data_IF_378525402169
#
_entry.id   IF_378525402169
#
_cell.length_a   1.000
_cell.length_b   1.000
_cell.length_c   1.000
_cell.angle_alpha   90.00
_cell.angle_beta   90.00
_cell.angle_gamma   90.00
#
_symmetry.space_group_name_H-M   'P 1'
#
loop_
_entity.id
_entity.type
_entity.pdbx_description
1 polymer ?
#
# COMPACT_ATOMS: atom_id res chain seq x y z
N UNK A 1 -2.04 2.76 -28.31
CA UNK A 1 -0.95 3.61 -28.36
C UNK A 1 0.36 3.40 -27.92
N UNK A 2 1.59 3.18 -28.43
CA UNK A 2 3.03 2.72 -28.14
C UNK A 2 3.39 2.74 -26.94
N UNK A 3 3.18 1.18 -25.92
CA UNK A 3 4.04 1.23 -24.69
C UNK A 3 5.27 2.29 -24.43
N UNK A 4 6.48 2.01 -25.75
CA UNK A 4 7.25 2.84 -25.70
C UNK A 4 7.30 4.69 -25.68
N UNK A 5 6.47 4.87 -26.63
CA UNK A 5 6.25 6.18 -26.79
C UNK A 5 5.53 6.81 -25.10
N UNK A 6 4.54 5.86 -24.82
CA UNK A 6 3.93 6.20 -23.54
C UNK A 6 5.14 6.39 -22.19
N UNK A 7 6.40 5.56 -22.03
CA UNK A 7 7.28 5.37 -21.55
C UNK A 7 7.98 6.88 -21.62
N UNK A 8 8.56 6.83 -22.70
CA UNK A 8 9.06 7.86 -23.19
C UNK A 8 8.39 9.43 -22.89
N UNK A 9 7.26 10.04 -22.92
CA UNK A 9 6.54 10.27 -22.49
C UNK A 9 6.32 10.87 -20.81
N UNK A 10 6.00 9.69 -20.33
CA UNK A 10 6.76 9.55 -18.71
C UNK A 10 7.98 9.84 -18.48
N UNK A 11 8.79 9.24 -18.85
CA UNK A 11 10.44 9.96 -18.65
C UNK A 11 10.54 11.27 -19.17
N UNK A 12 9.38 12.23 -20.07
CA UNK A 12 9.91 13.43 -20.40
C UNK A 12 8.95 13.92 -19.72
N UNK A 13 7.84 13.97 -19.20
CA UNK A 13 7.22 14.69 -18.21
C UNK A 13 8.23 14.40 -16.62
N UNK A 14 8.96 13.46 -16.40
CA UNK A 14 9.88 13.30 -15.45
C UNK A 14 10.92 14.22 -15.30
N UNK A 15 11.61 14.11 -16.60
CA UNK A 15 13.08 14.60 -16.68
C UNK A 15 12.45 16.48 -17.03
N UNK A 16 11.51 16.91 -17.31
CA UNK A 16 10.71 17.92 -17.06
C UNK A 16 10.13 18.63 -15.45
N UNK A 17 9.71 17.47 -15.14
CA UNK A 17 9.75 17.56 -13.30
C UNK A 17 11.00 18.09 -13.02
N UNK A 18 12.20 16.86 -13.43
CA UNK A 18 13.20 17.24 -12.89
C UNK A 18 14.02 18.58 -13.06
N UNK A 19 14.18 18.63 -14.22
CA UNK A 19 14.16 20.62 -14.87
C UNK A 19 13.95 21.19 -13.54
N UNK A 20 12.25 21.40 -13.59
CA UNK A 20 11.05 22.28 -12.56
C UNK A 20 12.04 21.94 -11.13
N UNK A 21 12.04 20.56 -10.87
CA UNK A 21 13.00 20.65 -9.63
C UNK A 21 13.98 21.03 -9.29
N UNK A 22 14.83 20.98 -10.22
CA UNK A 22 16.34 21.57 -10.40
C UNK A 22 16.79 22.75 -10.06
N UNK A 23 15.61 23.70 -10.56
CA UNK A 23 14.74 25.35 -11.14
C UNK A 23 14.44 25.32 -9.40
N UNK A 24 13.75 24.48 -8.60
CA UNK A 24 13.54 24.50 -7.17
C UNK A 24 14.96 24.88 -6.02
N UNK A 25 15.84 23.87 -6.48
CA UNK A 25 17.44 23.70 -5.96
C UNK A 25 17.82 25.57 -5.86
N UNK A 26 17.36 26.52 -6.63
CA UNK A 26 17.52 28.31 -6.66
C UNK A 26 16.96 28.71 -5.75
N UNK A 27 15.36 27.92 -5.05
CA UNK A 27 15.21 28.87 -3.96
C UNK A 27 15.96 29.13 -2.71
N UNK A 28 15.96 30.17 -2.01
CA UNK A 28 16.63 30.65 -1.11
C UNK A 28 17.28 29.69 0.35
N UNK A 29 15.86 28.88 0.72
CA UNK A 29 15.80 27.68 1.86
C UNK A 29 16.08 26.52 1.44
N UNK A 30 16.81 25.89 -0.10
CA UNK A 30 17.20 25.18 -0.08
C UNK A 30 16.38 23.86 -0.29
N UNK A 31 16.97 23.01 -1.10
CA UNK A 31 16.56 21.93 -1.32
C UNK A 31 16.53 20.75 -0.13
N UNK A 32 15.76 20.23 0.62
CA UNK A 32 15.61 19.36 1.71
C UNK A 32 15.79 18.18 1.14
N UNK A 33 16.84 17.90 2.17
CA UNK A 33 17.20 16.01 1.86
C UNK A 33 15.93 15.33 1.56
N UNK A 34 14.69 15.99 2.49
CA UNK A 34 13.59 15.29 2.92
C UNK A 34 12.69 15.25 0.87
N UNK A 35 12.87 15.77 0.23
CA UNK A 35 12.49 15.58 -0.93
C UNK A 35 13.14 14.26 -1.57
N UNK A 36 14.78 13.90 -1.37
CA UNK A 36 15.04 12.85 -2.14
C UNK A 36 14.30 11.68 -2.16
N UNK A 37 14.06 11.47 -0.82
CA UNK A 37 13.25 9.99 -0.72
C UNK A 37 11.96 9.98 -0.73
N UNK A 38 11.05 10.83 -1.37
CA UNK A 38 9.92 11.29 -1.88
C UNK A 38 10.03 10.89 -3.22
N UNK A 39 11.27 11.71 -3.87
CA UNK A 39 11.57 11.37 -5.21
C UNK A 39 11.72 9.90 -5.75
N UNK A 40 13.02 9.45 -4.74
CA UNK A 40 13.21 7.68 -5.04
C UNK A 40 12.00 7.01 -5.27
N UNK A 41 10.83 7.39 -4.13
CA UNK A 41 9.49 6.82 -4.58
C UNK A 41 8.77 6.95 -5.75
N UNK A 42 8.21 8.18 -5.83
CA UNK A 42 7.95 8.43 -7.03
C UNK A 42 8.63 7.89 -8.53
N UNK A 43 9.74 8.16 -8.46
CA UNK A 43 10.33 7.42 -9.36
C UNK A 43 10.40 5.30 -9.82
N UNK A 44 10.23 5.44 -8.33
CA UNK A 44 10.01 3.72 -8.12
C UNK A 44 8.46 3.50 -8.45
N UNK A 45 7.21 4.15 -8.69
CA UNK A 45 6.40 4.02 -8.82
C UNK A 45 6.06 4.12 -10.36
N UNK A 46 6.10 5.20 -10.96
CA UNK A 46 6.96 5.36 -12.26
C UNK A 46 7.41 4.00 -12.91
N UNK A 47 8.32 3.43 -12.75
CA UNK A 47 8.67 2.47 -13.39
C UNK A 47 7.79 1.04 -12.99
N UNK A 48 6.80 1.54 -12.38
CA UNK A 48 5.98 0.23 -12.26
C UNK A 48 4.88 0.90 -12.78
N UNK A 49 4.58 1.93 -13.71
CA UNK A 49 3.70 1.99 -14.66
C UNK A 49 2.07 3.42 -13.71
N UNK A 50 2.84 3.99 -12.53
CA UNK A 50 2.07 4.82 -12.01
C UNK A 50 2.33 5.88 -12.52
N UNK A 51 0.91 7.03 -12.87
CA UNK A 51 1.19 8.01 -13.29
C UNK A 51 1.53 8.87 -12.07
N UNK A 52 2.95 9.44 -12.21
CA UNK A 52 2.68 10.52 -10.92
C UNK A 52 3.48 11.86 -10.93
N UNK A 53 2.60 12.64 -9.99
CA UNK A 53 3.19 14.24 -10.12
C UNK A 53 3.70 14.50 -8.96
N UNK A 54 4.59 15.18 -8.88
CA UNK A 54 5.15 15.98 -7.51
C UNK A 54 4.44 17.32 -7.50
N UNK A 55 3.63 17.68 -6.32
CA UNK A 55 3.01 18.38 -6.47
C UNK A 55 4.05 20.15 -5.72
N UNK A 56 3.79 21.17 -6.47
CA UNK A 56 5.30 22.12 -6.33
C UNK A 56 4.70 23.34 -5.05
N UNK A 57 5.38 23.74 -4.64
CA UNK A 57 5.42 25.15 -3.87
C UNK A 57 4.20 24.21 -2.63
N UNK A 58 4.39 23.69 -1.92
CA UNK A 58 4.19 22.67 -0.63
C UNK A 58 5.10 22.97 0.41
N UNK A 59 5.04 23.17 1.44
CA UNK A 59 5.70 23.39 2.48
C UNK A 59 6.85 21.62 2.62
N UNK A 60 5.93 20.88 2.28
CA UNK A 60 6.34 19.00 2.38
C UNK A 60 6.03 18.54 1.41
N UNK A 61 6.78 17.45 1.11
CA UNK A 61 6.36 16.49 -0.12
C UNK A 61 5.04 16.23 -0.47
N UNK A 62 4.41 16.07 -1.56
CA UNK A 62 3.36 15.69 -2.09
C UNK A 62 3.49 14.72 -3.56
N UNK A 63 3.20 13.87 -3.71
CA UNK A 63 2.68 12.91 -4.81
C UNK A 63 1.23 12.71 -5.24
N UNK A 64 0.67 13.24 -6.19
CA UNK A 64 -0.21 12.83 -6.97
C UNK A 64 0.13 11.75 -7.66
N UNK A 65 -0.52 10.51 -7.08
CA UNK A 65 0.17 9.15 -8.20
C UNK A 65 -1.67 8.92 -8.45
N UNK A 66 -1.39 8.25 -9.72
CA UNK A 66 -2.84 8.18 -10.34
C UNK A 66 -2.67 6.64 -11.49
N UNK A 67 -3.83 5.53 -11.47
CA UNK A 67 -3.56 4.60 -12.04
C UNK A 67 -4.71 3.86 -12.83
N UNK A 68 -5.23 3.78 -13.46
CA UNK A 68 -6.55 3.74 -14.07
C UNK A 68 -6.97 4.80 -13.91
N UNK A 69 -8.37 4.25 -13.04
CA UNK A 69 -9.39 5.23 -12.81
C UNK A 69 -9.51 5.71 -11.24
N UNK A 70 -8.18 5.49 -10.85
CA UNK A 70 -7.73 5.98 -9.37
C UNK A 70 -6.78 6.93 -9.12
N UNK A 71 -6.93 8.04 -8.35
CA UNK A 71 -5.65 9.03 -8.12
C UNK A 71 -6.36 9.37 -6.29
N UNK A 72 -4.55 9.48 -6.29
CA UNK A 72 -4.64 9.58 -4.64
C UNK A 72 -3.36 10.39 -4.57
N UNK A 73 -3.29 11.37 -3.41
CA UNK A 73 -2.35 11.70 -3.21
C UNK A 73 -1.43 11.24 -1.95
N UNK A 74 -0.47 10.90 -2.19
CA UNK A 74 0.72 10.56 -1.27
C UNK A 74 1.23 11.77 -0.40
N UNK A 75 1.25 11.94 1.06
CA UNK A 75 1.80 13.59 1.62
C UNK A 75 2.38 12.82 2.76
N UNK A 76 3.53 13.92 3.01
CA UNK A 76 4.06 13.60 4.62
C UNK A 76 2.97 13.79 5.57
N UNK A 77 3.39 12.78 6.90
CA UNK A 77 2.02 13.20 7.90
C UNK A 77 2.30 14.19 8.36
N UNK A 78 3.63 15.01 8.61
CA UNK A 78 3.47 16.41 9.43
C UNK A 78 2.80 17.28 8.69
N UNK A 79 2.56 17.32 7.30
CA UNK A 79 1.52 18.25 6.22
C UNK A 79 0.11 18.33 7.03
N UNK A 80 -0.17 18.66 8.85
CA UNK A 80 -0.75 19.07 9.16
C UNK A 80 -1.89 19.39 8.94
N UNK A 81 -1.64 21.28 8.58
CA UNK A 81 -2.54 21.80 8.11
C UNK A 81 -3.16 21.95 6.81
N UNK A 82 -2.99 20.84 5.56
CA UNK A 82 -3.55 20.48 4.93
C UNK A 82 -4.14 19.60 4.66
N UNK A 83 -4.38 18.67 5.55
CA UNK A 83 -5.28 17.59 6.26
C UNK A 83 -6.21 17.20 5.68
N UNK A 84 -7.31 18.25 6.09
CA UNK A 84 -8.42 18.79 5.47
C UNK A 84 -8.57 19.09 3.86
N UNK A 85 -7.24 19.39 3.27
CA UNK A 85 -8.00 20.00 1.52
C UNK A 85 -7.79 18.56 0.51
N UNK A 86 -6.96 17.20 1.08
CA UNK A 86 -7.02 16.63 -0.08
C UNK A 86 -8.09 15.53 0.22
N UNK A 87 -8.90 15.25 -0.62
CA UNK A 87 -10.32 14.43 -0.06
C UNK A 87 -9.90 12.80 -0.39
N UNK A 88 -8.85 12.60 -0.54
CA UNK A 88 -8.06 11.21 -1.01
C UNK A 88 -6.39 11.21 -0.86
N UNK A 89 -6.06 11.25 0.32
CA UNK A 89 -4.79 10.96 1.05
C UNK A 89 -4.64 10.21 1.69
N UNK A 90 -2.80 9.32 1.25
CA UNK A 90 -2.47 8.80 1.97
C UNK A 90 -0.73 9.24 2.64
N UNK A 91 -0.99 8.92 4.02
CA UNK A 91 0.08 9.82 4.87
C UNK A 91 1.36 9.35 5.10
N UNK A 92 2.54 9.23 4.38
CA UNK A 92 3.80 8.67 4.80
C UNK A 92 4.41 9.06 5.89
N UNK A 93 4.21 8.07 7.09
CA UNK A 93 4.90 8.54 8.45
C UNK A 93 6.49 8.16 8.38
N UNK A 94 7.03 9.13 8.93
CA UNK A 94 8.91 8.80 8.85
C UNK A 94 9.14 8.51 10.51
N UNK A 95 7.97 8.86 11.05
CA UNK A 95 8.23 8.04 13.13
C UNK A 95 8.16 6.47 12.75
N UNK A 96 9.10 5.81 14.01
CA UNK A 96 8.67 4.29 13.77
C UNK A 96 7.29 4.06 14.40
N UNK A 97 6.61 4.05 13.76
CA UNK A 97 5.36 3.85 13.85
C UNK A 97 4.76 2.51 12.96
N UNK A 98 3.88 1.55 13.22
CA UNK A 98 3.23 0.65 13.09
C UNK A 98 3.59 0.84 10.88
N UNK A 99 3.97 -0.07 10.25
CA UNK A 99 4.20 0.14 8.79
C UNK A 99 2.92 0.62 7.96
N UNK A 100 1.57 -0.14 8.32
CA UNK A 100 0.24 0.52 7.85
C UNK A 100 -0.79 0.70 8.83
N UNK A 101 -1.58 1.97 9.19
CA UNK A 101 -2.46 2.19 9.83
C UNK A 101 -3.80 2.88 9.58
N UNK A 102 -5.23 2.13 9.28
CA UNK A 102 -6.19 2.77 9.25
C UNK A 102 -6.99 3.54 10.15
N UNK A 103 -7.53 4.18 9.95
CA UNK A 103 -8.97 4.79 10.65
C UNK A 103 -10.19 5.06 9.52
N UNK A 104 -11.38 5.75 10.03
CA UNK A 104 -12.42 5.95 9.10
C UNK A 104 -12.02 7.27 8.17
N UNK A 105 -11.27 7.66 8.14
CA UNK A 105 -10.94 9.21 7.10
C UNK A 105 -9.31 9.16 6.46
N UNK A 106 -8.56 8.05 7.22
CA UNK A 106 -6.90 8.26 6.91
C UNK A 106 -6.40 6.72 6.73
N UNK A 107 -5.28 6.53 5.75
CA UNK A 107 -4.47 5.53 5.79
C UNK A 107 -3.01 6.31 6.08
N UNK A 108 -2.43 5.85 6.65
CA UNK A 108 -0.91 5.94 7.67
C UNK A 108 -0.14 4.69 7.02
N UNK A 109 1.13 5.06 6.24
CA UNK A 109 1.93 4.34 6.15
C UNK A 109 3.39 4.48 6.32
N UNK A 110 4.69 3.55 6.68
CA UNK A 110 5.50 4.07 7.24
C UNK A 110 6.42 4.50 5.60
N UNK A 111 7.64 5.14 5.65
CA UNK A 111 7.88 6.02 4.66
C UNK A 111 8.80 4.53 4.14
N UNK A 112 9.43 3.80 5.15
CA UNK A 112 10.23 2.64 4.49
C UNK A 112 9.32 1.30 4.19
N UNK A 113 7.75 1.15 4.27
CA UNK A 113 7.17 0.44 3.68
C UNK A 113 6.66 0.82 2.25
N UNK A 114 6.35 2.27 1.78
CA UNK A 114 6.17 3.03 0.77
C UNK A 114 7.37 2.87 -0.05
N UNK A 115 8.33 3.28 0.51
CA UNK A 115 9.22 2.87 -0.32
C UNK A 115 9.58 1.09 -0.74
N UNK A 116 9.47 0.54 -0.11
CA UNK A 116 9.50 -1.00 -0.39
C UNK A 116 8.38 -1.72 -1.32
N UNK A 117 7.12 -0.95 -1.13
CA UNK A 117 6.18 -0.87 -1.94
C UNK A 117 6.49 -0.63 -3.36
N UNK A 118 7.05 1.00 -3.53
CA UNK A 118 7.26 1.04 -4.67
C UNK A 118 8.58 -0.19 -5.95
N UNK A 119 8.90 -0.53 -5.09
CA UNK A 119 10.20 -1.41 -5.52
C UNK A 119 9.41 -2.96 -6.07
N UNK A 120 8.10 -3.43 -5.90
CA UNK A 120 7.52 -4.14 -6.09
C UNK A 120 6.36 -4.64 -6.88
N UNK A 121 5.56 -3.05 -7.46
CA UNK A 121 4.70 -2.52 -8.72
C UNK A 121 3.25 -3.44 -8.42
N UNK A 122 2.57 -2.89 -7.67
CA UNK A 122 1.18 -3.75 -7.75
C UNK A 122 -0.26 -2.71 -7.73
N UNK A 123 -0.99 -3.87 -8.59
CA UNK A 123 -2.67 -3.08 -8.51
C UNK A 123 -3.30 -3.22 -7.50
N UNK A 124 -3.12 -3.91 -6.67
CA UNK A 124 -4.12 -3.86 -5.27
C UNK A 124 -5.07 -2.97 -4.72
N UNK A 125 -4.37 -1.44 -5.14
CA UNK A 125 -5.60 -0.30 -4.44
C UNK A 125 -6.68 -0.38 -4.85
N UNK A 126 -7.15 -0.54 -5.98
CA UNK A 126 -8.54 -0.25 -6.64
C UNK A 126 -9.87 -1.05 -5.35
N UNK A 127 -8.76 -2.15 -5.16
CA UNK A 127 -9.78 -2.89 -3.85
C UNK A 127 -9.91 -2.61 -2.68
N UNK A 128 -8.77 -1.88 -2.28
CA UNK A 128 -8.91 -1.37 -0.54
C UNK A 128 -9.19 0.02 -0.69
N UNK A 129 -10.28 0.55 -0.99
CA UNK A 129 -10.95 1.51 -0.55
C UNK A 129 -10.90 2.07 0.78
N UNK A 130 -10.16 2.96 1.25
CA UNK A 130 -10.46 3.19 2.78
C UNK A 130 -11.57 3.41 3.00
N UNK A 131 -13.00 3.64 2.23
CA UNK A 131 -14.24 3.61 2.54
C UNK A 131 -14.81 2.48 2.97
N UNK A 132 -14.19 1.09 2.82
CA UNK A 132 -15.03 -0.41 2.86
C UNK A 132 -14.26 -0.95 4.18
N UNK A 133 -12.63 0.04 4.82
CA UNK A 133 -12.63 -0.11 5.69
C UNK A 133 -12.84 0.74 7.08
N UNK A 134 -13.15 2.17 6.46
CA UNK A 134 -14.07 3.43 7.26
C UNK A 134 -15.74 2.81 7.34
N UNK A 135 -16.41 1.77 7.42
CA UNK A 135 -17.52 1.79 7.28
C UNK A 135 -17.67 0.63 8.71
N UNK A 136 -16.29 -0.10 9.46
CA UNK A 136 -16.52 -0.28 10.64
C UNK A 136 -16.48 0.68 11.64
N UNK A 137 -16.42 1.31 11.33
CA UNK A 137 -16.32 2.82 12.71
C UNK A 137 -15.25 2.59 13.28
N UNK A 138 -14.72 1.88 13.34
CA UNK A 138 -13.45 1.53 14.29
C UNK A 138 -12.44 2.77 14.97
N UNK A 139 -11.68 2.82 15.22
CA UNK A 139 -10.95 3.57 15.70
C UNK A 139 -9.20 2.99 15.16
N UNK A 140 -8.25 3.70 14.91
CA UNK A 140 -7.05 3.79 14.69
C UNK A 140 -7.02 2.22 14.25
N UNK A 141 -6.77 1.18 13.94
CA UNK A 141 -6.11 0.18 13.77
C UNK A 141 -5.14 -0.66 12.62
N UNK A 142 -4.27 -0.89 13.78
CA UNK A 142 -2.97 -1.62 12.77
C UNK A 142 -3.35 -2.13 12.31
N UNK A 143 -2.85 -2.61 10.62
CA UNK A 143 -3.50 -3.68 9.89
C UNK A 143 -1.74 -4.07 9.43
N UNK A 144 -1.12 -4.03 9.65
CA UNK A 144 0.67 -4.51 9.85
C UNK A 144 1.42 -3.59 10.28
N UNK A 145 2.11 -4.85 11.00
CA UNK A 145 3.22 -4.28 11.93
C UNK A 145 4.52 -4.52 11.58
N UNK A 146 4.89 -5.30 10.59
CA UNK A 146 6.26 -5.42 9.71
C UNK A 146 5.51 -5.34 8.14
N UNK A 147 6.98 -4.62 7.84
CA UNK A 147 7.16 -4.53 6.14
C UNK A 147 6.88 -6.28 5.72
N UNK A 148 6.90 -7.09 6.37
CA UNK A 148 6.55 -8.86 5.84
C UNK A 148 5.47 -9.11 5.52
N UNK A 149 4.51 -8.51 6.41
CA UNK A 149 3.30 -8.71 6.57
C UNK A 149 2.26 -7.96 6.18
N UNK A 150 3.01 -6.44 5.72
CA UNK A 150 2.26 -5.55 4.71
C UNK A 150 2.36 -6.12 3.86
N UNK A 151 3.48 -6.24 2.95
CA UNK A 151 3.89 -7.02 1.41
C UNK A 151 3.44 -8.25 1.48
N UNK A 152 3.00 -9.31 2.77
CA UNK A 152 2.45 -10.44 1.98
C UNK A 152 0.69 -10.12 2.08
N UNK A 153 -0.11 -9.26 2.74
CA UNK A 153 -1.12 -9.09 2.60
C UNK A 153 -1.29 -8.37 1.02
N UNK A 154 -0.57 -7.70 0.65
CA UNK A 154 -0.53 -6.95 -0.58
C UNK A 154 -0.48 -7.76 -1.55
N UNK A 155 0.47 -9.00 -1.58
CA UNK A 155 0.30 -9.91 -2.56
C UNK A 155 -1.16 -10.91 -2.23
N UNK A 156 -1.78 -10.72 -1.34
CA UNK A 156 -2.78 -11.76 -0.71
C UNK A 156 -3.78 -10.81 -1.64
N UNK A 157 -4.27 -9.45 -1.54
CA UNK A 157 -5.27 -8.91 -2.06
C UNK A 157 -5.38 -9.09 -3.43
N UNK A 158 -4.25 -9.25 -4.61
CA UNK A 158 -3.93 -9.43 -5.67
C UNK A 158 -5.02 -10.69 -6.18
N UNK A 159 -4.87 -11.62 -5.10
CA UNK A 159 -5.42 -12.69 -6.00
C UNK A 159 -6.65 -13.31 -5.35
N UNK A 160 -6.95 -12.35 -3.73
CA UNK A 160 -8.23 -12.61 -3.42
C UNK A 160 -8.62 -11.83 -2.44
N UNK A 161 -9.11 -10.68 -3.79
CA UNK A 161 -9.55 -9.15 -3.04
C UNK A 161 -11.10 -9.30 -2.70
N UNK A 162 -11.91 -10.32 -2.64
CA UNK A 162 -13.02 -10.40 -2.09
C UNK A 162 -12.70 -10.99 -0.27
N UNK A 163 -12.10 -12.08 -0.13
CA UNK A 163 -11.49 -12.55 1.15
C UNK A 163 -11.41 -11.50 1.97
N UNK A 164 -10.59 -10.45 1.33
CA UNK A 164 -10.21 -9.32 2.61
C UNK A 164 -11.58 -7.92 2.84
N UNK A 165 -12.28 -8.18 1.62
CA UNK A 165 -13.61 -7.05 1.72
C UNK A 165 -14.49 -7.73 2.94
N UNK A 166 -14.58 -8.91 3.12
CA UNK A 166 -15.34 -9.26 3.81
C UNK A 166 -14.77 -9.90 5.64
N UNK A 167 -13.70 -9.48 6.24
CA UNK A 167 -12.65 -9.69 6.96
C UNK A 167 -12.06 -8.46 7.66
N UNK A 168 -12.79 -8.24 9.09
CA UNK A 168 -11.75 -7.16 9.40
C UNK A 168 -10.27 -6.96 9.90
N UNK A 169 -9.71 -5.83 9.57
CA UNK A 169 -8.61 -5.49 9.81
C UNK A 169 -7.88 -6.07 10.35
N UNK A 170 -8.18 -6.74 11.69
CA UNK A 170 -7.19 -6.91 12.26
C UNK A 170 -6.92 -8.80 11.81
N UNK A 171 -7.69 -9.14 10.69
CA UNK A 171 -7.77 -10.51 10.63
C UNK A 171 -6.42 -10.80 9.39
N UNK A 172 -6.38 -9.71 8.88
CA UNK A 172 -6.06 -9.49 7.32
C UNK A 172 -4.47 -9.90 7.16
N UNK A 173 -3.66 -9.52 8.29
CA UNK A 173 -2.69 -10.20 8.43
C UNK A 173 -2.06 -11.67 8.21
N UNK A 174 -3.20 -12.80 8.82
CA UNK A 174 -3.32 -13.49 9.24
C UNK A 174 -3.65 -13.99 7.81
N UNK A 175 -4.97 -13.56 7.16
CA UNK A 175 -5.33 -14.24 6.30
C UNK A 175 -3.79 -13.91 4.98
N UNK A 176 -3.70 -13.29 4.74
CA UNK A 176 -2.29 -13.14 3.79
C UNK A 176 -1.35 -13.75 3.92
N UNK A 177 -1.25 -13.95 5.13
CA UNK A 177 -0.11 -15.37 5.31
C UNK A 177 -0.50 -16.96 5.23
N UNK A 178 -1.60 -17.06 5.35
CA UNK A 178 -2.60 -18.54 4.79
C UNK A 178 -2.28 -18.07 3.49
N UNK A 179 -3.26 -17.68 2.95
CA UNK A 179 -3.29 -17.64 1.46
C UNK A 179 -1.98 -17.40 0.82
N UNK A 180 -1.20 -17.15 1.24
CA UNK A 180 0.21 -16.69 0.36
C UNK A 180 0.94 -18.11 0.24
N UNK A 181 0.86 -19.34 1.06
CA UNK A 181 1.18 -20.43 1.36
C UNK A 181 -0.10 -21.50 1.53
N UNK A 182 -1.19 -21.74 0.61
CA UNK A 182 -2.11 -22.75 0.39
C UNK A 182 -1.31 -24.27 0.97
N UNK A 183 -2.18 -25.14 1.75
CA UNK A 183 -2.37 -26.24 2.28
C UNK A 183 -0.73 -25.92 3.04
N UNK A 184 -0.22 -24.94 3.58
CA UNK A 184 0.37 -24.71 5.14
C UNK A 184 -0.32 -25.11 6.28
N UNK A 185 -0.15 -24.91 7.31
CA UNK A 185 -0.73 -25.12 8.85
C UNK A 185 0.42 -24.21 9.23
N UNK A 186 -0.83 -23.41 9.92
CA UNK A 186 0.26 -22.02 11.13
C UNK A 186 -0.60 -21.95 12.16
N UNK A 187 0.05 -21.75 13.58
CA UNK A 187 -0.25 -22.08 14.67
C UNK A 187 -0.83 -20.69 15.08
N UNK A 188 -2.39 -20.64 15.99
CA UNK A 188 -2.28 -19.54 15.74
C UNK A 188 -2.96 -19.09 17.17
N UNK A 189 -2.63 -18.62 17.96
CA UNK A 189 -3.05 -18.46 19.68
C UNK A 189 -4.07 -17.98 20.07
N UNK A 190 -4.70 -16.76 19.52
CA UNK A 190 -5.85 -16.32 19.13
C UNK A 190 -6.57 -16.19 17.50
N UNK A 191 -7.82 -16.93 17.56
CA UNK A 191 -8.50 -16.92 16.08
C UNK A 191 -8.74 -15.22 15.80
N UNK A 192 -8.39 -15.07 14.70
CA UNK A 192 -9.02 -13.55 14.62
C UNK A 192 -10.38 -13.41 14.26
N UNK A 193 -11.33 -12.37 14.77
CA UNK A 193 -13.10 -12.44 14.67
C UNK A 193 -12.99 -12.76 12.90
N UNK A 194 -13.67 -13.38 12.27
CA UNK A 194 -14.30 -13.60 10.93
C UNK A 194 -13.69 -14.49 10.10
N UNK A 195 -12.09 -15.17 11.02
CA UNK A 195 -11.62 -16.02 10.05
C UNK A 195 -11.74 -17.60 9.79
N UNK A 196 -13.04 -18.24 11.18
CA UNK A 196 -13.30 -19.16 10.73
C UNK A 196 -14.69 -19.07 10.04
N UNK A 197 -15.08 -18.15 9.33
CA UNK A 197 -15.88 -17.93 8.53
C UNK A 197 -15.92 -18.03 6.53
N UNK A 198 -14.41 -17.68 6.87
CA UNK A 198 -13.84 -17.84 5.48
C UNK A 198 -14.25 -19.05 4.70
N UNK A 199 -14.60 -19.22 3.50
CA UNK A 199 -14.70 -20.80 2.57
C UNK A 199 -13.41 -20.55 2.25
N UNK A 200 -12.81 -22.00 2.31
CA UNK A 200 -11.62 -22.33 2.34
C UNK A 200 -10.29 -22.65 3.40
N UNK A 201 -10.98 -22.19 4.75
CA UNK A 201 -10.20 -22.56 5.78
C UNK A 201 -10.70 -23.43 6.05
N UNK A 202 -9.39 -24.35 7.10
CA UNK A 202 -9.56 -25.44 7.97
C UNK A 202 -8.49 -24.88 8.82
N UNK A 203 -9.30 -25.96 10.24
CA UNK A 203 -9.04 -25.61 11.82
C UNK A 203 -8.25 -27.27 11.86
N UNK A 204 -7.52 -27.26 12.76
CA UNK A 204 -7.08 -28.42 13.27
C UNK A 204 -7.05 -28.13 14.84
N UNK A 205 -7.99 -28.93 15.79
CA UNK A 205 -8.37 -28.72 17.52
C UNK A 205 -7.26 -29.09 17.66
N UNK A 206 -6.23 -30.04 17.05
CA UNK A 206 -5.18 -30.43 17.97
C UNK A 206 -4.10 -30.02 18.42
N UNK A 207 -3.79 -29.40 17.03
CA UNK A 207 -2.11 -28.28 16.86
C UNK A 207 -2.99 -26.85 16.80
N UNK A 208 -3.92 -26.68 16.85
CA UNK A 208 -4.44 -25.38 17.17
C UNK A 208 -3.69 -24.32 15.65
N UNK A 209 -3.91 -25.49 14.82
CA UNK A 209 -3.69 -24.28 13.62
C UNK A 209 -4.58 -24.29 12.54
N UNK A 210 -4.15 -23.27 11.62
CA UNK A 210 -5.18 -22.75 10.40
C UNK A 210 -4.39 -23.34 9.39
N UNK A 211 -5.35 -23.74 8.34
CA UNK A 211 -4.47 -23.74 7.06
C UNK A 211 -5.67 -23.14 5.83
N UNK A 212 -5.27 -22.43 5.28
CA UNK A 212 -6.11 -22.11 3.56
C UNK A 212 -6.02 -23.46 2.55
N UNK A 213 -6.68 -24.28 2.64
CA UNK A 213 -7.23 -25.27 1.49
C UNK A 213 -7.86 -24.93 -0.08
N UNK A 214 -7.90 -23.62 -0.11
CA UNK A 214 -8.57 -23.40 -0.86
C UNK A 214 -7.41 -23.13 -2.17
N UNK A 215 -8.06 -23.98 -3.65
CA UNK A 215 -6.97 -24.11 -4.60
C UNK A 215 -5.92 -22.94 -5.13
N UNK A 216 -4.54 -23.47 -5.15
CA UNK A 216 -4.06 -22.29 -6.05
C UNK A 216 -4.39 -22.68 -7.57
N UNK A 217 -4.82 -22.10 -8.30
CA UNK A 217 -5.25 -22.27 -9.70
C UNK A 217 -4.02 -22.19 -10.47
N UNK A 218 -3.01 -21.16 -9.82
CA UNK A 218 -1.55 -21.16 -10.21
C UNK A 218 -0.68 -21.94 -9.30
N UNK A 219 -0.95 -23.25 -8.80
CA UNK A 219 0.27 -23.79 -8.18
C UNK A 219 0.63 -25.26 -9.09
N UNK A 220 1.41 -24.62 -10.53
CA UNK A 220 2.01 -26.09 -11.30
C UNK A 220 1.98 -26.93 -10.58
N UNK A 221 1.55 -27.88 -11.03
CA UNK A 221 2.08 -29.35 -10.91
C UNK A 221 3.18 -29.52 -10.34
N UNK A 222 4.07 -29.99 -9.62
CA UNK A 222 5.05 -30.21 -9.28
C UNK A 222 5.08 -32.27 -9.67
N UNK A 223 5.04 -32.32 -10.37
CA UNK A 223 4.86 -33.69 -10.50
C UNK A 223 6.48 -34.28 -9.82
#
# INVERSE_FOLDING_TARGET
>A
MDPQRQYAQLLTLWAKGSKTFRRFDQYPEGFQAEWDLWWRLGRRLVERQFHVLPIPGLPKPVLAVAWANYQVFLADRDLKDWRGQLPEAWWGDRRPTPVWRVNAHEATFSLTFLMRWGQRGFTAWERIRPSALAASGEEETIVAESIGDGLTILGALIRYPRLFSHLPPSAWAWAGRLVRHPGTWHKVSQVPDGLATISGMAYDPLTDSWCWLGQDEDSVHKR
#
